data_IF_040909999276
#
_entry.id   IF_040909999276
#
_cell.length_a   1.000
_cell.length_b   1.000
_cell.length_c   1.000
_cell.angle_alpha   90.00
_cell.angle_beta   90.00
_cell.angle_gamma   90.00
#
_symmetry.space_group_name_H-M   'P 1'
#
loop_
_entity.id
_entity.type
_entity.pdbx_description
1 polymer ?
#
# COMPACT_ATOMS: atom_id res chain seq x y z
N UNK A 1 -10.34 27.02 41.07
CA UNK A 1 -10.86 26.71 40.25
C UNK A 1 -10.88 26.83 39.19
N UNK A 2 -11.47 27.90 38.54
CA UNK A 2 -11.55 28.08 37.13
C UNK A 2 -9.98 27.91 36.59
N UNK A 3 -8.84 28.20 36.82
CA UNK A 3 -7.95 27.53 36.61
C UNK A 3 -7.39 25.58 36.30
N UNK A 4 -7.94 24.97 37.22
CA UNK A 4 -7.67 23.70 36.88
C UNK A 4 -8.97 23.54 35.67
N UNK A 5 -10.27 23.90 35.54
CA UNK A 5 -11.00 23.66 34.87
C UNK A 5 -10.71 24.05 33.05
N UNK A 6 -10.00 24.93 33.16
CA UNK A 6 -9.23 25.88 31.59
C UNK A 6 -8.08 24.80 31.39
N UNK A 7 -6.90 24.14 32.38
CA UNK A 7 -6.36 22.95 31.82
C UNK A 7 -7.02 22.03 31.37
N UNK A 8 -7.91 20.86 32.12
CA UNK A 8 -8.51 19.79 31.14
C UNK A 8 -9.03 20.56 30.02
N UNK A 9 -9.60 21.81 29.45
CA UNK A 9 -9.92 21.83 28.53
C UNK A 9 -9.61 22.04 27.19
N UNK A 10 -8.11 22.65 27.79
CA UNK A 10 -6.98 22.68 27.01
C UNK A 10 -6.23 21.48 26.38
N UNK A 11 -6.05 20.90 27.60
CA UNK A 11 -5.92 18.95 27.63
C UNK A 11 -6.37 18.34 26.56
N UNK A 12 -7.96 18.22 26.83
CA UNK A 12 -8.32 17.74 25.69
C UNK A 12 -8.75 18.09 24.47
N UNK A 13 -8.65 19.26 23.96
CA UNK A 13 -8.55 20.33 22.75
C UNK A 13 -7.15 19.83 22.21
N UNK A 14 -6.05 19.82 23.22
CA UNK A 14 -4.76 18.95 22.35
C UNK A 14 -5.13 17.86 22.57
N UNK A 15 -5.93 16.82 22.64
CA UNK A 15 -5.69 15.89 22.93
C UNK A 15 -6.81 15.81 21.32
N UNK A 16 -7.93 16.34 20.89
CA UNK A 16 -8.71 16.15 20.06
C UNK A 16 -7.53 16.60 18.90
N UNK A 17 -7.04 17.84 18.78
CA UNK A 17 -5.90 18.37 18.15
C UNK A 17 -5.06 17.41 17.43
N UNK A 18 -4.32 16.57 18.35
CA UNK A 18 -3.11 15.33 18.01
C UNK A 18 -3.76 14.59 17.36
N UNK A 19 -5.06 13.65 18.47
CA UNK A 19 -5.66 12.88 17.09
C UNK A 19 -6.28 13.39 15.71
N UNK A 20 -6.96 14.43 15.34
CA UNK A 20 -7.28 15.48 14.41
C UNK A 20 -6.05 14.92 13.68
N UNK A 21 -4.55 15.56 14.19
CA UNK A 21 -3.05 15.64 13.21
C UNK A 21 -2.99 14.49 12.72
N UNK A 22 -2.88 13.31 14.18
CA UNK A 22 -2.44 11.79 13.83
C UNK A 22 -3.09 10.97 12.97
N UNK A 23 -4.62 11.43 12.80
CA UNK A 23 -5.25 10.78 11.04
C UNK A 23 -5.54 11.44 10.17
N UNK A 24 -4.86 12.79 10.25
CA UNK A 24 -4.18 13.43 8.88
C UNK A 24 -2.80 12.88 8.19
N UNK A 25 -2.11 12.36 8.79
CA UNK A 25 -0.64 11.34 8.16
C UNK A 25 -0.96 10.22 7.42
N UNK A 26 -1.66 9.53 8.29
CA UNK A 26 -1.88 8.37 7.36
C UNK A 26 -3.23 8.38 6.26
N UNK A 27 -4.06 9.14 6.92
CA UNK A 27 -5.48 9.73 5.35
C UNK A 27 -4.58 10.23 4.12
N UNK A 28 -3.43 11.33 4.39
CA UNK A 28 -2.53 11.31 3.62
C UNK A 28 -1.92 10.72 2.61
N UNK A 29 -1.31 9.58 3.20
CA UNK A 29 -0.14 8.37 2.49
C UNK A 29 -1.01 7.87 2.11
N UNK A 30 -2.45 7.26 2.78
CA UNK A 30 -3.37 6.60 2.01
C UNK A 30 -4.15 6.88 0.62
N UNK A 31 -4.62 8.48 0.49
CA UNK A 31 -5.15 8.79 -0.58
C UNK A 31 -3.98 9.40 -1.40
N UNK A 32 -2.33 9.56 -0.98
CA UNK A 32 -1.30 9.64 -2.18
C UNK A 32 -1.19 8.32 -2.75
N UNK A 33 -1.04 7.03 -1.93
CA UNK A 33 -1.15 4.98 -2.48
C UNK A 33 -2.13 5.33 -3.72
N UNK A 34 -3.46 5.80 -3.13
CA UNK A 34 -4.74 5.67 -4.09
C UNK A 34 -4.48 6.23 -5.19
N UNK A 35 -4.07 7.55 -5.36
CA UNK A 35 -4.32 8.26 -6.18
C UNK A 35 -3.03 8.04 -7.65
N UNK A 36 -1.97 6.98 -6.76
CA UNK A 36 -1.07 6.74 -7.93
C UNK A 36 -1.26 5.71 -8.52
N UNK A 37 -1.62 4.56 -7.50
CA UNK A 37 -2.13 3.53 -7.68
C UNK A 37 -3.32 3.40 -8.86
N UNK A 38 -4.26 4.62 -8.84
CA UNK A 38 -5.29 4.93 -9.83
C UNK A 38 -4.29 5.40 -11.31
N UNK A 39 -3.65 6.05 -11.28
CA UNK A 39 -2.48 6.50 -12.78
C UNK A 39 -1.99 5.59 -12.92
N UNK A 40 -1.21 4.28 -11.97
CA UNK A 40 -0.33 3.45 -12.69
C UNK A 40 -1.53 2.42 -13.36
N UNK A 41 -3.13 2.58 -12.91
CA UNK A 41 -3.36 1.45 -13.63
C UNK A 41 -3.96 2.10 -15.15
N UNK A 42 -3.96 3.25 -15.47
CA UNK A 42 -3.74 3.62 -16.30
C UNK A 42 -3.07 3.87 -17.78
N UNK A 43 -1.85 3.36 -16.91
CA UNK A 43 -0.37 3.38 -17.63
C UNK A 43 -0.28 2.00 -18.46
N UNK A 44 -0.50 1.10 -18.35
CA UNK A 44 -0.91 -0.27 -19.15
C UNK A 44 -2.00 0.17 -20.41
N UNK A 45 -2.93 1.13 -20.35
CA UNK A 45 -3.46 1.26 -21.72
C UNK A 45 -2.28 2.12 -22.65
N UNK A 46 -1.68 2.79 -22.63
CA UNK A 46 -0.96 3.20 -23.73
C UNK A 46 -0.18 1.92 -23.76
N UNK A 47 -0.59 1.26 -25.27
CA UNK A 47 0.46 0.06 -25.89
C UNK A 47 1.82 -0.02 -25.48
N UNK A 48 2.38 1.15 -25.81
CA UNK A 48 4.10 1.35 -25.91
C UNK A 48 4.69 1.14 -24.10
N UNK A 49 3.93 1.38 -23.24
CA UNK A 49 4.79 0.73 -21.52
C UNK A 49 4.26 -0.33 -21.38
N UNK A 50 3.67 -1.31 -22.23
CA UNK A 50 3.06 -2.29 -21.57
C UNK A 50 4.21 -3.46 -21.51
N UNK A 51 4.50 -3.89 -20.28
CA UNK A 51 5.61 -4.25 -19.35
C UNK A 51 4.49 -6.15 -20.05
N UNK A 52 5.13 -6.45 -21.15
CA UNK A 52 4.19 -8.25 -21.61
C UNK A 52 5.36 -8.92 -20.88
N UNK A 53 6.83 -8.91 -20.53
CA UNK A 53 7.67 -9.72 -20.52
C UNK A 53 7.98 -10.24 -18.71
N UNK A 54 7.71 -11.50 -19.04
CA UNK A 54 7.68 -11.99 -17.68
C UNK A 54 8.79 -12.04 -16.70
N UNK A 55 9.69 -11.78 -17.23
CA UNK A 55 11.48 -11.30 -16.51
C UNK A 55 10.74 -9.56 -15.84
N UNK A 56 10.49 -9.06 -16.35
CA UNK A 56 10.30 -7.65 -16.13
C UNK A 56 9.10 -7.50 -14.87
N UNK A 57 8.08 -8.64 -14.64
CA UNK A 57 7.04 -8.95 -13.64
C UNK A 57 7.72 -9.22 -12.62
N UNK A 58 9.04 -10.68 -12.98
CA UNK A 58 9.68 -11.02 -11.76
C UNK A 58 10.62 -9.82 -10.90
N UNK A 59 11.30 -9.12 -11.66
CA UNK A 59 12.47 -8.09 -11.25
C UNK A 59 11.12 -6.64 -10.51
N UNK A 60 10.18 -6.94 -10.74
CA UNK A 60 8.97 -5.82 -10.11
C UNK A 60 8.69 -6.30 -9.00
N UNK A 61 8.39 -7.40 -8.87
CA UNK A 61 7.97 -8.14 -7.50
C UNK A 61 9.35 -8.54 -6.51
N UNK A 62 10.55 -8.81 -6.95
CA UNK A 62 11.51 -8.68 -6.29
C UNK A 62 11.96 -7.63 -5.68
N UNK A 63 11.77 -6.79 -6.38
CA UNK A 63 11.95 -4.88 -5.93
C UNK A 63 11.17 -4.68 -4.85
N UNK A 64 9.39 -5.19 -4.67
CA UNK A 64 8.96 -4.94 -3.76
C UNK A 64 9.86 -5.71 -2.31
N UNK A 65 10.21 -6.58 -2.05
CA UNK A 65 10.83 -6.77 -1.08
C UNK A 65 12.10 -5.89 -0.77
N UNK A 66 12.51 -5.15 -1.82
CA UNK A 66 13.62 -3.86 -1.07
C UNK A 66 12.93 -3.00 -0.53
N UNK A 67 11.85 -2.83 -0.79
CA UNK A 67 10.79 -1.52 0.06
C UNK A 67 10.15 -1.77 1.13
N UNK A 68 10.88 -2.95 2.02
CA UNK A 68 10.61 -3.48 3.36
C UNK A 68 11.44 -3.05 4.40
N UNK A 69 12.80 -2.89 3.70
CA UNK A 69 13.90 -2.32 4.56
C UNK A 69 13.73 -0.58 4.84
N UNK A 70 13.60 -0.30 2.95
CA UNK A 70 13.24 0.70 3.07
C UNK A 70 12.45 1.98 3.22
N UNK A 71 11.45 1.30 4.05
CA UNK A 71 10.23 2.01 4.81
C UNK A 71 10.86 1.93 6.24
N UNK A 72 11.29 0.20 6.73
CA UNK A 72 12.08 0.83 7.86
C UNK A 72 12.86 1.74 8.32
N UNK A 73 13.82 2.03 7.37
CA UNK A 73 14.92 3.43 6.78
C UNK A 73 14.73 4.20 7.19
N UNK A 74 13.66 4.28 6.13
CA UNK A 74 12.65 6.02 6.02
C UNK A 74 12.31 6.24 7.75
N UNK A 75 11.56 5.41 8.19
CA UNK A 75 10.03 5.19 9.65
C UNK A 75 11.74 5.94 10.97
N UNK A 76 13.00 5.60 10.45
CA UNK A 76 13.85 5.82 11.61
C UNK A 76 14.67 6.58 11.32
N UNK A 77 14.99 6.78 10.56
CA UNK A 77 15.95 8.37 9.74
C UNK A 77 15.59 9.37 8.81
N UNK A 78 14.18 9.24 8.09
CA UNK A 78 13.51 9.77 7.18
C UNK A 78 12.57 10.68 7.69
N UNK A 79 12.42 11.86 6.85
CA UNK A 79 11.74 12.90 7.10
C UNK A 79 10.20 12.52 6.38
N UNK A 80 9.22 13.26 6.73
CA UNK A 80 7.56 12.92 6.59
C UNK A 80 7.79 12.88 4.60
N UNK A 81 8.51 13.75 4.20
CA UNK A 81 8.44 13.99 2.42
C UNK A 81 8.89 12.52 1.85
N UNK A 82 9.66 11.28 2.44
CA UNK A 82 10.58 10.30 2.25
C UNK A 82 9.23 9.07 2.22
N UNK A 83 9.18 9.04 3.20
CA UNK A 83 7.96 8.32 3.61
C UNK A 83 6.33 8.45 2.44
N UNK A 84 5.66 9.75 2.39
CA UNK A 84 5.58 9.73 1.23
C UNK A 84 5.83 9.74 -0.25
N UNK A 85 7.00 9.80 -0.43
CA UNK A 85 7.66 9.38 -1.93
C UNK A 85 7.69 7.69 -2.17
N UNK A 86 8.14 7.23 -1.31
CA UNK A 86 7.97 5.68 -0.84
C UNK A 86 6.43 5.06 -1.31
N UNK A 87 5.64 5.75 -0.54
CA UNK A 87 4.08 4.81 -0.25
C UNK A 87 3.49 5.70 -1.82
N UNK A 88 4.20 6.44 -2.55
CA UNK A 88 3.33 6.96 -3.78
C UNK A 88 4.46 5.97 -5.09
N UNK A 89 5.50 5.63 -4.32
CA UNK A 89 5.68 4.57 -5.46
C UNK A 89 5.51 3.20 -5.04
N UNK A 90 5.11 2.71 -4.02
CA UNK A 90 4.56 1.83 -3.89
C UNK A 90 2.91 1.81 -4.53
N UNK A 91 2.33 2.56 -4.36
CA UNK A 91 0.82 2.67 -5.07
C UNK A 91 1.18 2.73 -6.21
N UNK A 92 2.17 3.11 -6.96
CA UNK A 92 2.49 3.38 -8.77
C UNK A 92 2.83 1.48 -9.09
N UNK A 93 3.48 1.38 -8.18
CA UNK A 93 4.02 -0.46 -8.66
C UNK A 93 2.96 -0.98 -8.23
N UNK A 94 2.21 -0.92 -7.37
CA UNK A 94 0.70 -1.70 -7.20
C UNK A 94 -0.17 -1.75 -8.18
N UNK A 95 -0.62 -0.47 -8.69
CA UNK A 95 -1.54 -0.12 -9.61
C UNK A 95 -1.08 -1.05 -11.34
N UNK A 96 0.25 -0.80 -11.35
CA UNK A 96 0.95 -0.80 -12.60
C UNK A 96 1.24 -2.62 -12.89
N UNK A 97 2.11 -3.24 -11.83
CA UNK A 97 1.56 -4.83 -11.45
C UNK A 97 0.41 -5.41 -11.92
N UNK A 98 -0.36 -5.40 -11.08
CA UNK A 98 -1.69 -5.66 -10.84
C UNK A 98 -2.26 -5.98 -12.33
N UNK A 99 -2.26 -4.78 -13.22
CA UNK A 99 -3.33 -4.64 -14.12
C UNK A 99 -2.14 -5.36 -15.66
N UNK A 100 -1.02 -5.64 -15.02
CA UNK A 100 0.43 -5.83 -16.20
C UNK A 100 -0.43 -7.53 -15.67
N UNK A 101 0.04 -8.17 -14.58
CA UNK A 101 -0.67 -9.80 -13.85
C UNK A 101 -1.89 -10.18 -14.81
N UNK A 102 -3.00 -8.98 -14.71
CA UNK A 102 -4.48 -9.61 -14.83
C UNK A 102 -4.44 -9.31 -16.29
N UNK A 103 -3.82 -8.92 -17.06
CA UNK A 103 -3.21 -8.89 -18.68
C UNK A 103 -2.79 -9.67 -19.15
N UNK A 104 -1.51 -10.42 -18.47
CA UNK A 104 -0.57 -11.31 -19.11
C UNK A 104 -1.10 -12.48 -18.62
N UNK A 105 -1.75 -12.76 -17.37
CA UNK A 105 -2.28 -14.54 -16.86
C UNK A 105 -3.07 -15.08 -18.19
N UNK A 106 -4.23 -14.25 -18.36
CA UNK A 106 -5.01 -14.71 -19.59
C UNK A 106 -4.55 -15.10 -20.91
N UNK A 107 -3.46 -14.31 -21.38
CA UNK A 107 -2.78 -14.42 -22.98
C UNK A 107 -2.23 -15.99 -23.00
N UNK A 108 -3.11 -16.65 -23.89
CA UNK A 108 -2.12 -18.05 -24.40
C UNK A 108 -3.17 -19.05 -24.06
N UNK A 109 -4.00 -18.83 -23.45
CA UNK A 109 -5.47 -20.12 -22.55
C UNK A 109 -6.54 -19.82 -23.39
N UNK A 110 -6.72 -21.03 -23.61
CA UNK A 110 -8.44 -21.01 -24.38
C UNK A 110 -9.72 -20.68 -22.76
N UNK A 111 -10.51 -20.07 -24.09
CA UNK A 111 -11.96 -19.44 -22.99
C UNK A 111 -12.38 -19.93 -21.96
N UNK A 112 -12.53 -21.30 -21.51
CA UNK A 112 -12.71 -21.32 -20.09
C UNK A 112 -11.47 -21.78 -19.10
N UNK A 113 -10.46 -21.84 -19.94
CA UNK A 113 -9.32 -21.78 -18.83
C UNK A 113 -8.87 -20.84 -18.35
N UNK A 114 -9.15 -19.51 -19.39
CA UNK A 114 -8.75 -18.08 -19.04
C UNK A 114 -9.57 -17.77 -17.84
N UNK A 115 -10.74 -18.03 -17.59
CA UNK A 115 -11.94 -18.06 -16.14
C UNK A 115 -11.45 -18.41 -15.05
N UNK A 116 -10.83 -19.78 -15.28
CA UNK A 116 -10.39 -20.51 -14.32
C UNK A 116 -9.16 -19.43 -13.58
N UNK A 117 -8.17 -19.28 -14.65
CA UNK A 117 -7.09 -18.48 -14.04
C UNK A 117 -7.00 -17.18 -13.59
N UNK A 118 -8.42 -16.45 -14.57
CA UNK A 118 -8.84 -15.19 -13.26
C UNK A 118 -9.22 -15.70 -11.61
N UNK A 119 -10.21 -16.44 -11.98
CA UNK A 119 -10.98 -16.74 -10.51
C UNK A 119 -9.50 -17.30 -9.32
N UNK A 120 -8.41 -17.71 -9.63
CA UNK A 120 -7.44 -18.53 -9.37
C UNK A 120 -6.66 -16.79 -8.52
N UNK A 121 -6.21 -16.02 -10.05
CA UNK A 121 -5.59 -14.86 -9.39
C UNK A 121 -6.59 -14.04 -8.67
N UNK A 122 -7.52 -13.56 -8.05
CA UNK A 122 -8.38 -13.26 -7.63
C UNK A 122 -8.14 -13.55 -5.92
N UNK A 123 -8.54 -15.10 -6.14
CA UNK A 123 -8.34 -16.03 -4.82
C UNK A 123 -7.12 -15.41 -4.19
N UNK A 124 -6.03 -15.89 -5.12
CA UNK A 124 -4.45 -15.64 -4.97
C UNK A 124 -4.42 -14.01 -3.60
N UNK A 125 -4.77 -12.42 -4.32
CA UNK A 125 -5.02 -11.46 -4.29
C UNK A 125 -5.93 -11.24 -2.90
N UNK A 126 -6.58 -11.89 -2.75
CA UNK A 126 -7.79 -12.35 -1.50
C UNK A 126 -6.89 -12.39 -0.32
N UNK A 127 -6.58 -13.63 -0.53
CA UNK A 127 -5.84 -14.23 0.30
C UNK A 127 -4.58 -13.40 0.71
N UNK A 128 -3.81 -12.99 0.08
CA UNK A 128 -2.60 -12.04 0.23
C UNK A 128 -2.90 -11.07 1.05
N UNK A 129 -4.08 -10.07 0.93
CA UNK A 129 -4.83 -9.15 1.72
C UNK A 129 -5.29 -9.71 3.28
N UNK A 130 -5.91 -10.84 3.09
CA UNK A 130 -6.07 -11.69 4.49
C UNK A 130 -4.52 -11.98 5.06
N UNK A 131 -4.32 -12.43 4.31
CA UNK A 131 -2.47 -12.88 5.26
C UNK A 131 -2.30 -11.57 5.18
N UNK A 132 -2.13 -10.12 5.23
CA UNK A 132 -0.99 -9.33 5.62
C UNK A 132 -2.10 -9.02 6.61
N UNK A 133 -3.36 -8.61 6.77
CA UNK A 133 -4.38 -7.82 8.23
C UNK A 133 -3.71 -9.24 9.17
N UNK A 134 -3.78 -10.26 8.98
CA UNK A 134 -3.12 -11.32 10.15
C UNK A 134 -1.98 -10.89 10.32
N UNK A 135 -0.68 -10.98 9.35
CA UNK A 135 0.61 -10.67 9.82
C UNK A 135 0.82 -9.42 10.87
N UNK A 136 -0.07 -8.08 10.38
CA UNK A 136 0.09 -7.06 10.70
C UNK A 136 -0.62 -7.06 12.62
N UNK A 137 -1.49 -7.85 12.68
CA UNK A 137 -1.97 -8.27 13.84
C UNK A 137 -1.03 -8.77 14.31
N UNK A 138 -0.66 -10.05 14.42
CA UNK A 138 0.89 -10.71 14.70
C UNK A 138 2.06 -9.58 15.04
N UNK A 139 2.33 -8.98 14.48
CA UNK A 139 3.28 -7.79 14.71
C UNK A 139 3.55 -7.40 15.54
N UNK A 140 2.01 -6.50 15.94
CA UNK A 140 1.47 -6.21 16.87
C UNK A 140 1.39 -6.64 18.43
N UNK A 141 1.17 -7.91 18.09
CA UNK A 141 1.81 -8.94 19.35
C UNK A 141 2.79 -9.20 19.82
N UNK A 142 3.45 -9.81 18.63
CA UNK A 142 4.91 -9.94 19.09
C UNK A 142 5.88 -8.49 19.88
N UNK A 143 5.61 -6.90 19.38
CA UNK A 143 6.06 -6.19 19.76
C UNK A 143 5.63 -5.58 21.35
N UNK A 144 4.64 -6.16 22.26
CA UNK A 144 4.45 -6.19 23.04
C UNK A 144 4.10 -4.99 23.69
N UNK A 145 3.55 -4.17 22.84
CA UNK A 145 2.62 -2.74 23.58
C UNK A 145 1.54 -3.18 23.82
N UNK A 146 1.13 -3.77 24.85
CA UNK A 146 0.06 -3.85 25.38
C UNK A 146 -0.21 -3.60 26.70
#
# INVERSE_FOLDING_TARGET
MYACHNIEVTSSALTWLAMDISLRYPLVLIAMYNVFDLIARYIPLVKSVKLESRKGLMIAILSRFLLIPAFYFTAKYGDQGWMIMLISFLGLSNGYLTVCVLTTAPKGFKGPEQNALGNLLVLFLLGGIFAGVSLDWLWIIGNGKF
#
